data_IF_128232722249
#
_entry.id   IF_128232722249
#
_cell.length_a   1.000
_cell.length_b   1.000
_cell.length_c   1.000
_cell.angle_alpha   90.00
_cell.angle_beta   90.00
_cell.angle_gamma   90.00
#
_symmetry.space_group_name_H-M   'P 1'
#
loop_
_entity.id
_entity.type
_entity.pdbx_description
1 polymer ?
#
# COMPACT_ATOMS: atom_id res chain seq x y z
N UNK A 1 7.34 33.77 -30.10
CA UNK A 1 6.17 33.77 -29.31
C UNK A 1 6.07 32.32 -28.36
N UNK A 2 5.76 32.35 -27.43
CA UNK A 2 5.78 30.95 -26.58
C UNK A 2 5.55 29.84 -26.88
N UNK A 3 6.58 28.76 -26.81
CA UNK A 3 5.98 27.17 -26.88
C UNK A 3 4.99 27.22 -26.24
N UNK A 4 4.23 26.53 -26.14
CA UNK A 4 3.06 25.53 -25.04
C UNK A 4 3.85 24.67 -24.15
N UNK A 5 3.69 24.60 -22.86
CA UNK A 5 4.11 23.44 -22.32
C UNK A 5 3.04 22.71 -21.94
N UNK A 6 3.01 21.45 -22.63
CA UNK A 6 1.71 20.10 -22.73
C UNK A 6 1.98 19.69 -21.44
N UNK A 7 1.05 20.01 -20.45
CA UNK A 7 1.63 19.03 -19.34
C UNK A 7 0.61 17.94 -19.35
N UNK A 8 0.94 17.36 -20.00
CA UNK A 8 0.50 15.44 -19.72
C UNK A 8 0.98 15.25 -18.57
N UNK A 9 -0.24 15.47 -17.87
CA UNK A 9 -0.68 14.65 -16.97
C UNK A 9 -0.42 13.04 -16.69
N UNK A 10 0.67 11.80 -16.55
CA UNK A 10 0.84 11.07 -16.94
C UNK A 10 -0.18 10.18 -15.92
N UNK A 11 -1.34 10.01 -16.68
CA UNK A 11 -2.29 8.65 -16.40
C UNK A 11 -1.90 7.68 -16.94
N UNK A 12 -0.81 7.07 -16.34
CA UNK A 12 -0.40 5.96 -16.68
C UNK A 12 -1.39 4.87 -16.61
N UNK A 13 -2.03 4.27 -17.03
CA UNK A 13 -2.79 3.79 -18.51
C UNK A 13 -2.72 2.07 -18.08
N UNK A 14 -2.08 2.12 -17.00
CA UNK A 14 -2.09 0.74 -16.18
C UNK A 14 -3.87 -0.22 -16.10
N UNK A 15 -4.20 -1.02 -16.17
CA UNK A 15 -5.48 -1.44 -15.98
C UNK A 15 -5.92 -1.15 -14.08
N UNK A 16 -7.01 -0.57 -14.07
CA UNK A 16 -7.37 0.48 -12.54
C UNK A 16 -6.80 -0.93 -11.75
N UNK A 17 -5.83 -0.61 -10.95
CA UNK A 17 -5.42 -1.61 -10.71
C UNK A 17 -6.33 -0.88 -9.10
N UNK A 18 -6.57 -2.21 -8.00
CA UNK A 18 -7.28 -1.18 -7.01
C UNK A 18 -6.47 -0.46 -5.82
N UNK A 19 -6.75 1.17 -5.94
CA UNK A 19 -5.58 2.17 -5.29
C UNK A 19 -6.74 2.16 -4.17
N UNK A 20 -6.36 3.13 -3.02
CA UNK A 20 -6.31 3.46 -1.54
C UNK A 20 -6.05 4.52 -1.41
N UNK A 21 -6.83 5.81 -1.67
CA UNK A 21 -6.57 7.08 -0.50
C UNK A 21 -7.08 7.07 0.73
N UNK A 22 -6.61 8.13 1.57
CA UNK A 22 -6.68 8.34 2.95
C UNK A 22 -7.09 7.35 3.56
N UNK A 23 -5.86 6.04 3.46
CA UNK A 23 -5.64 4.67 4.72
C UNK A 23 -5.09 4.79 5.37
N UNK A 24 -5.57 3.67 6.53
CA UNK A 24 -5.20 3.28 7.83
C UNK A 24 -5.89 2.30 8.09
N UNK A 25 -4.80 1.67 9.15
CA UNK A 25 -4.67 0.10 9.51
C UNK A 25 -5.00 0.47 10.79
N UNK A 26 -6.22 -0.82 11.57
CA UNK A 26 -6.62 -0.81 12.91
C UNK A 26 -6.92 -2.34 13.23
N UNK A 27 -6.93 -2.72 14.20
CA UNK A 27 -7.30 -4.03 14.66
C UNK A 27 -8.67 -3.96 14.97
N UNK A 28 -9.14 -5.81 15.32
CA UNK A 28 -10.76 -5.97 15.93
C UNK A 28 -11.77 -4.92 16.70
N UNK A 29 -10.14 -4.24 17.61
CA UNK A 29 -10.60 -3.47 19.05
C UNK A 29 -10.56 -1.89 17.84
N UNK A 30 -10.06 -1.72 17.11
CA UNK A 30 -10.49 -0.34 16.43
C UNK A 30 -9.00 0.58 16.80
N UNK A 31 -8.33 -0.40 16.96
CA UNK A 31 -6.71 0.52 17.79
C UNK A 31 -5.42 0.37 16.62
N UNK A 32 -4.73 1.92 16.12
CA UNK A 32 -4.46 2.11 14.80
C UNK A 32 -2.96 0.72 15.57
N UNK A 33 -2.93 0.37 13.96
CA UNK A 33 -1.75 -0.57 13.82
C UNK A 33 -0.67 -0.11 12.69
N UNK A 34 0.53 -0.42 12.91
CA UNK A 34 1.42 0.01 11.70
C UNK A 34 1.88 -0.96 10.90
N UNK A 35 2.03 -1.04 9.62
CA UNK A 35 2.28 -2.13 8.75
C UNK A 35 3.28 -3.54 9.07
N UNK A 36 3.95 -2.90 10.34
CA UNK A 36 5.00 -3.48 10.86
C UNK A 36 4.44 -4.94 11.40
N UNK A 37 3.28 -4.83 11.60
CA UNK A 37 2.31 -6.12 12.18
C UNK A 37 2.01 -7.17 11.29
N UNK A 38 2.01 -7.10 9.77
CA UNK A 38 1.82 -7.42 8.87
C UNK A 38 3.27 -8.15 8.46
N UNK A 39 3.20 -9.62 7.76
CA UNK A 39 4.37 -9.84 7.38
C UNK A 39 4.59 -9.24 5.72
N UNK A 40 5.97 -9.39 5.96
CA UNK A 40 6.05 -8.40 3.99
C UNK A 40 6.69 -10.45 3.37
N UNK A 41 5.89 -9.75 2.27
CA UNK A 41 6.05 -10.99 1.27
C UNK A 41 6.62 -10.61 0.05
N UNK A 42 7.54 -11.23 -0.60
CA UNK A 42 8.89 -10.87 -1.51
C UNK A 42 8.57 -11.39 -2.91
N UNK A 43 7.68 -12.78 -2.83
CA UNK A 43 7.17 -13.40 -3.71
C UNK A 43 5.67 -13.93 -3.80
N UNK A 44 5.08 -14.57 -5.21
CA UNK A 44 3.94 -14.88 -4.96
C UNK A 44 3.75 -16.45 -4.88
N UNK A 45 4.93 -16.62 -4.73
CA UNK A 45 4.79 -18.16 -4.13
C UNK A 45 5.56 -18.22 -2.89
N UNK A 46 5.31 -17.56 -1.95
CA UNK A 46 5.85 -17.75 -0.34
C UNK A 46 4.53 -17.96 -0.01
N UNK A 47 3.79 -19.24 0.18
CA UNK A 47 3.52 -19.87 0.84
C UNK A 47 3.05 -19.37 2.09
N UNK A 48 1.63 -19.30 2.55
CA UNK A 48 0.92 -19.14 3.85
C UNK A 48 1.01 -20.20 4.89
N UNK A 49 1.41 -20.98 4.51
CA UNK A 49 1.17 -22.64 4.98
C UNK A 49 1.80 -22.69 6.32
N UNK A 50 1.84 -22.13 7.09
CA UNK A 50 2.09 -21.85 8.49
C UNK A 50 1.80 -21.13 9.54
N UNK A 51 1.01 -20.11 9.16
CA UNK A 51 0.68 -19.14 9.97
C UNK A 51 -0.86 -19.37 10.21
N UNK A 52 -1.49 -19.87 11.78
CA UNK A 52 -2.67 -20.58 11.90
C UNK A 52 -3.28 -19.12 12.10
N UNK A 53 -4.57 -18.49 11.12
CA UNK A 53 -5.23 -17.54 10.68
C UNK A 53 -5.89 -17.63 11.88
N UNK A 54 -6.19 -18.38 13.35
CA UNK A 54 -6.55 -18.53 14.41
C UNK A 54 -5.69 -17.61 15.43
N UNK A 55 -4.87 -17.43 15.34
CA UNK A 55 -3.85 -16.77 16.02
C UNK A 55 -3.30 -15.18 16.18
N UNK A 56 -3.68 -14.91 14.64
CA UNK A 56 -2.95 -14.05 14.43
C UNK A 56 -3.82 -12.36 14.52
N UNK A 57 -3.29 -11.09 15.08
CA UNK A 57 -4.42 -10.39 15.14
C UNK A 57 -5.45 -9.82 14.10
N UNK A 58 -6.09 -9.39 13.71
CA UNK A 58 -7.04 -9.36 12.72
C UNK A 58 -6.63 -8.09 12.41
N UNK A 59 -5.97 -8.04 11.40
CA UNK A 59 -5.89 -6.16 10.92
C UNK A 59 -6.64 -5.91 9.79
N UNK A 60 -7.05 -4.94 9.55
CA UNK A 60 -7.97 -4.17 8.48
C UNK A 60 -7.56 -2.99 7.81
N UNK A 61 -7.40 -2.58 6.76
CA UNK A 61 -6.74 -1.16 6.08
C UNK A 61 -8.52 -0.99 5.88
N UNK A 62 -8.82 0.61 6.15
CA UNK A 62 -9.87 1.11 5.54
C UNK A 62 -8.71 2.41 4.91
N UNK A 63 -9.80 3.16 3.70
CA UNK A 63 -9.36 3.80 2.39
C UNK A 63 -10.56 4.63 2.01
N UNK A 64 -10.39 5.10 0.85
CA UNK A 64 -11.32 5.42 -0.08
C UNK A 64 -10.59 4.67 -1.29
N UNK A 65 -11.78 4.05 -1.95
CA UNK A 65 -11.65 3.20 -3.49
C UNK A 65 -11.08 4.81 -4.60
N UNK A 66 -10.16 4.61 -5.44
CA UNK A 66 -9.99 5.69 -6.51
C UNK A 66 -10.61 4.79 -7.72
N UNK A 67 -11.57 5.77 -8.75
CA UNK A 67 -11.30 7.03 -8.45
C UNK A 67 -12.83 7.22 -7.73
N UNK A 68 -14.35 6.55 -7.56
CA UNK A 68 -15.08 6.49 -7.22
C UNK A 68 -15.55 7.04 -5.45
N UNK A 69 -14.18 7.59 -4.84
CA UNK A 69 -14.29 7.74 -3.49
C UNK A 69 -14.63 6.75 -2.64
N UNK A 70 -15.34 5.91 -2.63
CA UNK A 70 -16.12 5.12 -2.01
C UNK A 70 -15.29 3.89 -0.68
N UNK A 71 -15.35 4.94 0.56
CA UNK A 71 -15.15 4.23 1.98
C UNK A 71 -15.13 2.39 1.52
N UNK A 72 -14.31 2.27 1.50
CA UNK A 72 -13.90 0.64 1.76
C UNK A 72 -13.38 -0.06 2.69
N UNK A 73 -13.05 -1.06 3.77
CA UNK A 73 -12.65 -1.74 4.55
C UNK A 73 -12.63 -3.16 4.31
N UNK A 74 -10.99 -3.62 4.31
CA UNK A 74 -10.77 -4.86 4.01
C UNK A 74 -9.86 -5.96 4.89
N UNK A 75 -10.15 -7.05 5.40
CA UNK A 75 -9.11 -7.76 6.00
C UNK A 75 -7.92 -8.45 5.49
N UNK A 76 -6.76 -7.94 5.96
CA UNK A 76 -5.36 -7.72 5.60
C UNK A 76 -4.74 -8.70 5.83
N UNK A 77 -3.59 -9.75 5.48
CA UNK A 77 -2.47 -10.14 5.72
C UNK A 77 -1.12 -10.23 5.47
N UNK A 78 -0.91 -9.17 4.17
CA UNK A 78 1.02 -9.01 3.82
C UNK A 78 0.73 -7.77 3.39
N UNK A 79 1.88 -7.75 3.47
CA UNK A 79 2.24 -5.97 2.41
C UNK A 79 3.43 -6.67 1.77
N UNK A 80 3.59 -5.74 0.85
CA UNK A 80 4.83 -5.37 -0.12
C UNK A 80 5.23 -4.48 -1.10
N UNK A 81 5.64 -4.36 -1.39
CA UNK A 81 6.12 -2.97 -2.26
C UNK A 81 7.41 -3.35 -3.95
N UNK A 82 7.15 -2.57 -4.43
CA UNK A 82 7.78 -2.33 -5.82
C UNK A 82 8.35 -1.24 -5.94
N UNK A 83 10.14 -1.51 -6.48
CA UNK A 83 10.78 -0.53 -6.03
C UNK A 83 10.90 -0.14 -7.42
N UNK A 84 10.79 -1.03 -8.87
CA UNK A 84 10.96 -1.28 -10.30
C UNK A 84 10.12 -0.11 -10.89
N UNK A 85 9.12 0.60 -10.15
CA UNK A 85 8.45 1.56 -10.95
C UNK A 85 8.97 3.04 -10.95
N UNK A 86 8.78 4.28 -11.35
CA UNK A 86 8.74 5.26 -11.60
C UNK A 86 8.65 5.64 -9.95
N UNK A 87 8.29 5.54 -9.38
CA UNK A 87 7.87 6.38 -7.96
C UNK A 87 7.64 4.42 -7.39
N UNK A 88 8.72 4.18 -5.83
CA UNK A 88 8.24 3.46 -5.11
C UNK A 88 6.34 3.07 -4.93
N UNK A 89 5.73 1.63 -5.28
CA UNK A 89 4.91 1.44 -4.68
C UNK A 89 4.66 0.57 -3.58
N UNK A 90 3.73 0.89 -2.76
CA UNK A 90 3.51 0.19 -1.38
C UNK A 90 2.10 -0.88 -1.88
N UNK A 91 2.04 -1.71 -0.94
CA UNK A 91 0.29 -2.94 -1.53
C UNK A 91 0.51 -3.53 -0.73
N UNK A 92 -1.67 -3.27 -0.51
CA UNK A 92 -1.57 -4.85 0.41
C UNK A 92 -2.35 -5.76 0.15
N UNK A 93 -1.66 -7.32 0.71
CA UNK A 93 -2.41 -8.42 0.12
C UNK A 93 -3.52 -8.38 1.51
N UNK A 94 -5.34 -8.46 0.60
CA UNK A 94 -6.57 -8.83 1.06
C UNK A 94 -5.93 -10.08 1.59
N UNK A 95 -7.17 -10.42 2.29
CA UNK A 95 -7.52 -12.33 3.12
C UNK A 95 -7.50 -13.23 1.65
N UNK A 96 -8.86 -12.17 0.33
CA UNK A 96 -8.77 -13.22 -0.29
C UNK A 96 -7.54 -13.08 -1.22
N UNK A 97 -6.26 -12.68 -0.83
CA UNK A 97 -5.43 -12.87 -2.02
C UNK A 97 -4.77 -11.54 -3.14
N UNK A 98 -6.33 -10.53 -3.06
CA UNK A 98 -5.54 -9.48 -4.15
C UNK A 98 -4.48 -8.36 -3.34
N UNK A 99 -4.16 -8.12 -4.59
CA UNK A 99 -3.43 -6.85 -4.45
C UNK A 99 -3.90 -5.69 -3.81
N UNK A 100 -3.66 -4.87 -3.28
CA UNK A 100 -4.51 -2.90 -3.01
C UNK A 100 -3.16 -2.53 -2.72
N UNK A 101 -2.90 -1.34 -4.16
CA UNK A 101 -1.78 -0.35 -3.91
C UNK A 101 -2.57 1.19 -3.31
N UNK A 102 -1.49 1.45 -2.49
CA UNK A 102 -1.79 2.19 -1.17
C UNK A 102 -1.12 3.52 -1.80
N UNK A 103 -2.16 5.05 -2.46
CA UNK A 103 -1.51 5.74 -2.41
C UNK A 103 -1.49 7.49 -1.42
N UNK A 104 -2.38 7.25 -1.05
CA UNK A 104 -2.43 8.34 0.35
C UNK A 104 -2.89 7.91 1.71
N UNK A 105 -1.81 8.35 2.76
CA UNK A 105 -2.50 7.84 4.11
C UNK A 105 -3.37 8.82 4.96
N UNK A 106 -4.20 8.71 5.63
CA UNK A 106 -5.01 9.31 6.51
C UNK A 106 -3.95 9.94 7.44
N UNK A 107 -4.47 11.87 7.11
CA UNK A 107 -3.79 12.91 7.84
C UNK A 107 -2.95 12.14 8.84
N UNK A 108 -3.81 11.70 10.13
CA UNK A 108 -4.15 11.57 11.78
C UNK A 108 -2.79 10.24 11.94
N UNK A 109 -2.57 9.50 10.68
CA UNK A 109 -2.22 7.95 10.16
C UNK A 109 -0.31 8.34 9.35
N UNK A 110 -0.23 9.36 8.49
CA UNK A 110 0.97 9.47 8.39
C UNK A 110 2.16 9.79 9.71
N UNK A 111 2.44 10.11 10.88
CA UNK A 111 2.81 9.91 11.94
C UNK A 111 3.24 8.24 11.61
N UNK A 112 1.89 7.18 11.85
CA UNK A 112 2.78 5.41 11.77
C UNK A 112 3.44 5.49 10.89
N UNK A 113 3.13 5.85 9.57
CA UNK A 113 3.66 5.00 8.21
C UNK A 113 4.97 6.04 7.73
N UNK A 114 5.15 6.88 7.91
CA UNK A 114 6.48 7.83 7.73
C UNK A 114 7.60 7.46 7.58
N UNK A 115 8.33 6.40 8.85
CA UNK A 115 9.44 5.91 8.45
C UNK A 115 9.53 4.74 7.71
N UNK A 116 8.01 3.49 7.55
CA UNK A 116 8.23 3.02 6.27
C UNK A 116 8.21 4.04 4.49
N UNK A 117 7.76 4.49 4.29
CA UNK A 117 7.62 5.71 3.37
C UNK A 117 9.13 5.65 3.14
N UNK A 118 9.76 6.91 4.19
CA UNK A 118 11.29 7.47 4.04
C UNK A 118 11.96 5.92 3.70
N UNK A 119 11.94 4.92 4.47
CA UNK A 119 12.92 3.55 3.73
C UNK A 119 12.50 3.01 2.80
N UNK A 120 11.47 3.01 2.37
CA UNK A 120 11.16 2.53 1.08
C UNK A 120 11.81 3.35 -0.19
N UNK A 121 11.51 4.76 -0.19
CA UNK A 121 11.87 5.86 -0.75
C UNK A 121 13.75 5.30 -0.76
N UNK A 122 13.95 5.44 -0.09
CA UNK A 122 15.43 5.07 -0.26
C UNK A 122 15.96 4.30 -0.80
N UNK A 123 15.74 3.54 -0.33
CA UNK A 123 15.76 1.67 -1.01
C UNK A 123 15.36 2.11 -2.80
N UNK A 124 14.41 2.59 -2.95
CA UNK A 124 14.21 2.96 -4.48
C UNK A 124 15.49 3.72 -5.05
N UNK A 125 15.65 4.65 -4.40
CA UNK A 125 17.09 5.44 -4.59
C UNK A 125 17.68 4.57 -4.85
N UNK A 126 18.61 4.18 -4.12
CA UNK A 126 19.84 3.14 -3.68
C UNK A 126 19.81 2.36 -4.82
N UNK A 127 18.73 1.46 -5.19
CA UNK A 127 18.39 0.45 -6.35
C UNK A 127 18.69 1.14 -7.97
N UNK A 128 18.07 2.75 -8.16
CA UNK A 128 18.37 2.97 -9.13
C UNK A 128 19.66 3.49 -9.68
N UNK A 129 20.35 4.14 -8.26
CA UNK A 129 21.75 4.40 -8.16
C UNK A 129 22.22 3.31 -7.24
N UNK A 130 22.97 2.41 -8.03
CA UNK A 130 23.57 1.37 -6.86
C UNK A 130 25.19 1.61 -6.98
#
# INVERSE_FOLDING_TARGET
>A
MKKGMANSDDDDDEPQSLCLTNYHLDDDNDMPLSLIMLPIKWSESDEDDSIDDCKQKKVFIHGYLHPNRLKKMFPVKAWSFNLSSLKPILSLQTKDGNWIKLKSPRKSFEATIRTILITIHFLHYAKKYP
#
